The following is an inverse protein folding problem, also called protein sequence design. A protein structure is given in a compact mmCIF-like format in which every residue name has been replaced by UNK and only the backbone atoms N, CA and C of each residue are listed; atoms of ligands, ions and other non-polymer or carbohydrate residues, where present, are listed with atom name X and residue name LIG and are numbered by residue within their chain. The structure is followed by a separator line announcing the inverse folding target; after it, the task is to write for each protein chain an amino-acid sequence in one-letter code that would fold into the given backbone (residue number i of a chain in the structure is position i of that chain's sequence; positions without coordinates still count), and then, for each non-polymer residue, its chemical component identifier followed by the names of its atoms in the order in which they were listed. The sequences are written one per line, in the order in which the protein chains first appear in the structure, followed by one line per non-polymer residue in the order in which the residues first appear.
data_IF_138126385470
#
_entry.id   IF_138126385470
#
_cell.length_a   1.000
_cell.length_b   1.000
_cell.length_c   1.000
_cell.angle_alpha   90.00
_cell.angle_beta   90.00
_cell.angle_gamma   90.00
#
_symmetry.space_group_name_H-M   'P 1'
#
loop_
_entity.id
_entity.type
_entity.pdbx_description
1 polymer ?
#
# COMPACT_ATOMS: atom_id res chain seq x y z
N UNK A 1 -10.50 -1.40 2.51
CA UNK A 1 -9.79 -2.20 1.81
C UNK A 1 -9.17 -3.09 3.53
N UNK A 2 -8.10 -2.44 4.05
CA UNK A 2 -7.25 -3.30 4.91
C UNK A 2 -8.29 -3.82 6.29
N UNK A 3 -9.56 -3.69 6.42
CA UNK A 3 -10.19 -4.63 7.47
C UNK A 3 -10.52 -5.53 6.78
N UNK A 4 -10.43 -6.02 6.17
CA UNK A 4 -11.02 -7.45 5.25
C UNK A 4 -9.58 -7.91 5.06
N UNK A 5 -8.29 -7.29 4.77
CA UNK A 5 -6.95 -8.23 4.86
C UNK A 5 -6.62 -8.65 6.66
N UNK A 6 -6.29 -10.06 6.37
CA UNK A 6 -6.12 -10.92 7.87
C UNK A 6 -5.22 -9.79 8.42
N UNK A 7 -5.35 -9.95 9.84
CA UNK A 7 -3.89 -8.98 10.49
C UNK A 7 -2.85 -8.73 10.43
N UNK A 8 -2.33 -10.17 10.06
CA UNK A 8 -0.66 -10.63 9.84
C UNK A 8 -0.27 -10.09 8.70
N UNK A 9 -1.34 -9.64 8.00
CA UNK A 9 -0.39 -8.67 6.25
C UNK A 9 -1.10 -7.34 6.16
N UNK A 10 -1.87 -6.96 7.26
CA UNK A 10 -2.29 -5.75 7.18
C UNK A 10 -1.11 -4.27 6.68
N UNK A 11 0.22 -4.87 7.75
CA UNK A 11 0.93 -4.10 7.83
C UNK A 11 2.17 -3.91 6.74
N UNK A 12 2.17 -5.35 6.36
CA UNK A 12 2.49 -5.39 5.14
C UNK A 12 1.93 -4.56 3.61
N UNK A 13 0.78 -4.78 3.19
CA UNK A 13 -0.06 -4.17 2.30
C UNK A 13 0.00 -2.24 2.88
N UNK A 14 -0.52 -2.26 3.99
CA UNK A 14 0.33 -0.70 4.14
C UNK A 14 1.39 -0.34 4.21
N UNK A 15 2.56 -0.38 4.44
CA UNK A 15 3.70 -0.35 3.98
C UNK A 15 3.81 -0.63 2.52
N UNK A 16 3.55 -1.12 1.53
CA UNK A 16 3.65 -1.25 0.33
C UNK A 16 2.51 -0.04 -0.64
N UNK A 17 1.56 0.15 0.34
CA UNK A 17 0.69 1.37 -0.32
C UNK A 17 1.40 2.40 0.30
N UNK A 18 1.73 2.83 1.39
CA UNK A 18 2.10 3.93 2.03
C UNK A 18 3.94 4.40 1.70
N UNK A 19 4.32 3.54 0.86
CA UNK A 19 6.24 3.68 0.59
C UNK A 19 6.31 3.43 -0.48
N UNK A 20 5.58 2.64 -1.49
CA UNK A 20 5.81 2.19 -2.77
C UNK A 20 6.80 1.00 -3.04
N UNK A 21 7.06 0.37 -1.87
CA UNK A 21 8.14 -0.88 -1.62
C UNK A 21 7.34 -1.79 -2.63
N UNK A 22 8.84 -2.33 -3.32
CA UNK A 22 8.10 -3.44 -4.12
C UNK A 22 7.87 -5.19 -3.45
N UNK A 23 7.17 -5.87 -4.01
CA UNK A 23 7.09 -7.52 -3.10
C UNK A 23 8.17 -7.71 -2.20
N UNK A 24 9.55 -7.88 -3.39
CA UNK A 24 11.03 -8.48 -2.36
C UNK A 24 11.30 -7.82 -1.67
N UNK A 25 11.46 -6.59 -1.96
CA UNK A 25 11.51 -5.31 -0.60
C UNK A 25 10.75 -5.26 0.98
N UNK A 26 9.34 -5.51 0.75
CA UNK A 26 8.57 -5.59 2.18
C UNK A 26 8.69 -7.11 2.35
N UNK A 27 8.81 -7.87 1.91
CA UNK A 27 8.85 -9.61 2.51
C UNK A 27 10.86 -9.66 2.87
N UNK A 28 11.41 -8.86 2.17
CA UNK A 28 12.97 -9.17 2.80
C UNK A 28 13.49 -8.36 3.96
N UNK A 29 12.23 -7.37 4.03
CA UNK A 29 12.54 -6.34 5.31
C UNK A 29 12.90 -6.93 6.21
N UNK A 30 13.41 -6.32 7.50
CA UNK A 30 13.96 -6.85 8.94
C UNK A 30 13.53 -6.03 9.86
N UNK A 31 13.42 -5.94 10.89
CA UNK A 31 13.10 -5.25 11.68
C UNK A 31 14.76 -4.40 11.90
N UNK A 32 16.35 -4.73 11.89
CA UNK A 32 17.53 -3.83 11.83
C UNK A 32 17.58 -2.81 11.04
N UNK A 33 16.59 -2.52 9.75
CA UNK A 33 16.50 -1.91 8.99
C UNK A 33 14.91 -0.99 8.84
N UNK A 34 14.20 -0.87 10.32
CA UNK A 34 13.07 0.11 10.08
C UNK A 34 13.45 0.67 11.53
N UNK A 35 13.13 1.87 11.49
CA UNK A 35 13.54 2.55 12.54
C UNK A 35 12.11 3.55 12.72
N UNK A 36 11.34 3.00 13.87
CA UNK A 36 9.79 3.32 14.18
C UNK A 36 9.84 4.80 14.66
N UNK A 37 10.77 5.35 15.06
CA UNK A 37 10.93 7.02 16.20
C UNK A 37 11.52 7.74 15.08
N UNK A 38 12.66 7.62 14.14
CA UNK A 38 12.95 8.12 12.92
C UNK A 38 11.50 8.11 11.72
N UNK A 39 10.74 7.17 12.29
CA UNK A 39 9.49 7.07 10.78
C UNK A 39 10.47 6.57 9.67
N UNK A 40 11.79 6.07 9.84
CA UNK A 40 12.00 5.34 8.33
C UNK A 40 12.11 3.98 8.17
N UNK A 41 12.73 3.58 6.92
CA UNK A 41 12.98 2.44 6.33
C UNK A 41 13.94 2.26 5.20
N UNK A 42 15.17 1.73 5.71
CA UNK A 42 16.01 1.09 4.69
C UNK A 42 15.62 0.03 4.13
N UNK A 43 16.18 0.29 2.71
CA UNK A 43 16.08 -1.00 1.73
C UNK A 43 17.37 -1.76 1.09
N UNK A 44 17.69 -2.58 2.04
CA UNK A 44 19.14 -2.93 1.85
C UNK A 44 19.17 -5.03 1.57
N UNK A 45 17.93 -5.15 1.19
CA UNK A 45 17.48 -6.39 1.13
C UNK A 45 16.39 -6.62 -0.32
N UNK A 46 16.87 -7.88 -0.67
CA UNK A 46 15.23 -8.34 -1.66
C UNK A 46 14.78 -9.62 -1.45
N UNK A 47 14.04 -10.10 -1.03
CA UNK A 47 13.32 -11.36 -1.52
C UNK A 47 13.14 -11.90 -2.38
N UNK A 48 13.80 -13.25 -2.81
CA UNK A 48 13.48 -13.39 -4.27
C UNK A 48 12.93 -14.79 -4.10
N UNK A 49 12.08 -15.41 -5.02
CA UNK A 49 11.15 -16.38 -4.74
C UNK A 49 11.79 -17.02 -6.29
N UNK A 50 12.35 -18.19 -6.15
CA UNK A 50 13.12 -19.32 -6.98
C UNK A 50 12.25 -20.76 -6.78
N UNK A 51 11.82 -21.44 -7.56
CA UNK A 51 11.47 -22.70 -7.98
C UNK A 51 10.61 -22.66 -6.24
N UNK A 52 9.88 -22.33 -5.68
CA UNK A 52 9.32 -22.06 -4.10
C UNK A 52 9.74 -22.04 -3.48
N UNK A 53 11.71 -21.92 -3.77
CA UNK A 53 12.38 -21.34 -2.17
C UNK A 53 12.47 -19.80 -2.47
N UNK A 54 12.10 -18.94 -1.14
CA UNK A 54 12.70 -17.98 -0.88
C UNK A 54 13.99 -17.71 -0.45
N UNK A 55 14.56 -17.23 -1.06
CA UNK A 55 15.93 -16.59 -0.97
C UNK A 55 16.00 -15.15 -0.52
N UNK A 56 16.81 -14.71 -0.16
CA UNK A 56 17.35 -13.13 0.38
C UNK A 56 18.64 -12.74 0.05
N UNK A 57 18.67 -11.87 -1.08
CA UNK A 57 19.87 -11.20 -1.30
C UNK A 57 19.70 -9.59 -1.20
N UNK A 58 21.11 -9.83 -0.67
CA UNK A 58 21.80 -8.17 -0.15
C UNK A 58 20.92 -7.05 -1.68
N UNK A 59 20.86 -5.82 -1.54
CA UNK A 59 20.17 -5.25 -2.56
C UNK A 59 20.31 -3.71 -1.93
N UNK A 60 20.64 -2.83 -2.73
CA UNK A 60 21.00 -2.85 -4.31
C UNK A 60 22.50 -3.75 -4.31
N UNK A 61 23.09 -3.63 -5.75
CA UNK A 61 23.99 -4.16 -6.11
C UNK A 61 24.98 -3.28 -5.72
N UNK A 62 24.49 -2.17 -6.06
CA UNK A 62 25.43 -0.72 -6.13
C UNK A 62 25.09 0.11 -4.25
N UNK A 63 26.58 0.70 -4.15
CA UNK A 63 26.04 1.66 -2.84
C UNK A 63 24.95 2.49 -3.36
N UNK A 64 24.99 3.47 -4.35
CA UNK A 64 24.41 4.01 -5.07
C UNK A 64 22.75 3.80 -5.15
N UNK A 65 22.27 2.48 -4.97
CA UNK A 65 20.66 2.34 -5.00
C UNK A 65 20.08 2.06 -3.38
N UNK A 66 21.16 2.05 -2.65
CA UNK A 66 20.81 2.03 -0.76
C UNK A 66 19.83 3.16 -0.44
N UNK A 67 18.66 3.47 -0.50
CA UNK A 67 17.98 4.14 -0.51
C UNK A 67 16.94 4.47 1.27
N UNK A 68 17.21 5.45 1.89
CA UNK A 68 15.86 5.55 2.95
C UNK A 68 14.72 5.99 2.70
N UNK A 69 13.93 5.54 3.15
CA UNK A 69 12.35 5.55 2.81
C UNK A 69 11.44 5.84 3.74
N UNK A 70 10.81 7.17 3.57
CA UNK A 70 10.44 7.83 4.78
C UNK A 70 9.19 6.99 4.70
N UNK A 71 8.48 6.62 6.20
CA UNK A 71 7.08 6.28 6.59
C UNK A 71 6.17 7.12 7.04
N UNK A 72 5.35 6.79 6.65
CA UNK A 72 4.02 8.03 6.68
C UNK A 72 3.58 7.46 8.20
N UNK A 73 2.78 8.28 8.86
CA UNK A 73 2.99 8.06 10.27
C UNK A 73 1.56 6.84 10.69
N UNK A 74 0.57 6.53 9.18
CA UNK A 74 -0.37 5.42 9.79
C UNK A 74 0.63 3.83 9.03
N UNK A 75 1.97 3.54 8.82
CA UNK A 75 2.59 3.02 8.53
C UNK A 75 3.52 2.41 9.61
N UNK A 76 3.91 3.56 10.66
CA UNK A 76 4.53 3.55 11.56
C UNK A 76 3.63 2.75 12.51
N UNK A 77 2.74 3.39 12.80
CA UNK A 77 1.31 2.80 13.73
C UNK A 77 1.03 1.64 13.68
N UNK A 78 0.98 0.90 12.10
CA UNK A 78 1.11 -0.76 11.26
C UNK A 78 1.72 -1.66 11.42
N UNK A 79 3.26 -0.85 11.30
CA UNK A 79 4.38 -1.48 11.51
C UNK A 79 4.51 -1.75 13.37
N UNK A 80 4.11 -0.80 14.30
CA UNK A 80 4.39 -0.43 15.46
C UNK A 80 3.24 -1.81 15.90
N UNK A 81 2.48 -1.88 15.88
CA UNK A 81 1.12 -2.74 16.48
C UNK A 81 1.19 -4.74 15.43
N UNK A 82 1.85 -4.56 14.41
CA UNK A 82 2.71 -5.81 13.88
C UNK A 82 3.53 -6.44 14.64
N UNK A 83 4.81 -5.57 14.77
CA UNK A 83 5.53 -6.25 15.96
C UNK A 83 5.35 -6.57 17.56
N UNK A 84 3.90 -5.96 18.20
CA UNK A 84 3.82 -6.22 19.43
C UNK A 84 2.83 -7.68 19.33
N UNK A 85 2.02 -7.69 18.21
CA UNK A 85 1.21 -8.84 17.68
C UNK A 85 1.64 -10.25 17.02
N UNK A 86 2.79 -10.15 16.42
CA UNK A 86 3.09 -11.56 15.56
C UNK A 86 4.82 -11.24 15.97
N UNK A 87 5.19 -12.50 16.22
CA UNK A 87 6.51 -12.89 16.38
C UNK A 87 7.33 -12.77 15.07
N UNK A 88 8.63 -12.10 15.43
CA UNK A 88 9.54 -11.90 14.48
C UNK A 88 10.03 -13.11 13.44
N UNK A 89 10.30 -12.75 12.46
CA UNK A 89 11.38 -14.01 11.29
C UNK A 89 12.82 -14.73 12.30
N UNK A 90 12.98 -15.95 12.12
CA UNK A 90 14.27 -16.66 12.69
C UNK A 90 15.45 -15.54 12.16
N UNK A 91 15.49 -15.01 11.32
CA UNK A 91 17.00 -14.00 10.61
C UNK A 91 16.29 -12.53 10.78
N UNK A 92 15.28 -12.12 11.60
CA UNK A 92 14.68 -11.09 11.73
C UNK A 92 13.76 -10.19 11.25
N UNK A 93 13.05 -11.05 10.18
CA UNK A 93 12.55 -10.73 8.88
C UNK A 93 10.64 -9.98 9.92
N UNK A 94 10.37 -9.59 9.62
CA UNK A 94 9.03 -8.16 9.61
C UNK A 94 8.05 -8.75 9.52
N UNK A 95 7.97 -9.95 8.25
CA UNK A 95 6.47 -10.26 7.79
C UNK A 95 6.99 -11.83 7.54
N UNK A 96 6.27 -12.65 8.16
CA UNK A 96 6.23 -14.72 7.71
C UNK A 96 5.06 -14.63 7.76
N UNK A 97 4.67 -16.34 7.19
CA UNK A 97 3.56 -16.85 6.79
C UNK A 97 3.09 -17.47 8.64
N UNK A 98 2.17 -17.81 8.60
CA UNK A 98 1.11 -17.97 9.84
C UNK A 98 2.26 -19.15 10.83
N UNK A 99 3.21 -19.83 9.87
CA UNK A 99 4.11 -20.68 10.47
C UNK A 99 5.58 -20.60 10.66
N UNK A 100 5.94 -19.01 10.60
CA UNK A 100 6.74 -18.19 11.11
C UNK A 100 8.08 -18.46 9.36
N UNK A 101 7.88 -18.70 8.94
CA UNK A 101 8.34 -19.07 7.41
C UNK A 101 8.55 -18.07 6.57
N UNK A 102 9.13 -18.23 5.68
CA UNK A 102 9.50 -16.70 4.21
C UNK A 102 7.84 -16.70 3.65
N UNK A 103 7.61 -15.53 3.57
CA UNK A 103 6.44 -15.59 2.19
C UNK A 103 6.41 -15.57 0.99
N UNK A 104 5.58 -16.56 0.42
CA UNK A 104 5.73 -16.51 -0.94
C UNK A 104 4.45 -15.92 -1.68
N UNK A 105 5.16 -15.53 -2.85
CA UNK A 105 4.19 -14.55 -3.02
C UNK A 105 2.60 -15.12 -3.67
N UNK A 106 2.60 -16.33 -4.68
CA UNK A 106 1.72 -17.34 -5.43
C UNK A 106 0.62 -17.07 -4.00
N UNK A 107 1.40 -17.74 -2.87
CA UNK A 107 0.29 -18.18 -1.74
C UNK A 107 -0.64 -16.83 -1.30
N UNK A 108 0.14 -16.00 -0.83
CA UNK A 108 0.06 -15.00 -0.53
C UNK A 108 -1.14 -14.54 -1.29
N UNK A 109 -1.18 -14.43 -2.54
CA UNK A 109 -2.16 -13.70 -3.84
C UNK A 109 -3.07 -14.60 -3.90
N UNK A 110 -3.45 -15.88 -3.99
CA UNK A 110 -4.32 -16.70 -3.93
C UNK A 110 -5.30 -16.87 -2.07
N UNK A 111 -3.98 -17.27 -1.48
CA UNK A 111 -5.34 -17.29 0.32
C UNK A 111 -5.58 -16.08 0.80
N UNK A 112 -4.66 -15.19 0.27
CA UNK A 112 -5.19 -13.83 1.16
C UNK A 112 -5.28 -12.36 0.60
N UNK A 113 -4.73 -12.04 -0.43
CA UNK A 113 -4.91 -10.91 -1.30
C UNK A 113 -5.85 -11.25 -2.15
N UNK A 114 -6.17 -11.88 -3.24
CA UNK A 114 -7.44 -11.65 -3.65
C UNK A 114 -8.53 -12.04 -2.89
N UNK A 115 -8.99 -13.47 -1.69
CA UNK A 115 -9.70 -13.13 -0.91
C UNK A 115 -10.28 -11.75 0.02
N UNK A 116 -9.50 -11.19 0.06
CA UNK A 116 -8.99 -9.93 1.03
C UNK A 116 -9.84 -8.87 -0.24
N UNK A 117 -9.65 -8.80 -1.33
CA UNK A 117 -10.41 -8.13 -2.43
C UNK A 117 -11.67 -8.32 -2.75
N UNK A 118 -12.12 -9.77 -2.51
CA UNK A 118 -13.74 -9.62 -2.72
C UNK A 118 -14.02 -9.36 -1.71
N UNK A 119 -13.49 -9.84 -0.58
CA UNK A 119 -14.47 -9.34 0.99
C UNK A 119 -14.76 -7.97 0.87
N UNK A 120 -13.59 -7.11 0.34
CA UNK A 120 -14.05 -5.50 0.51
C UNK A 120 -14.56 -5.17 -0.96
N UNK A 121 -15.38 -5.77 -1.76
CA UNK A 121 -16.17 -5.67 -2.64
C UNK A 121 -15.49 -5.50 -4.05
N UNK A 122 -13.67 -5.50 -4.24
CA UNK A 122 -13.02 -4.79 -5.30
C UNK A 122 -12.83 -5.89 -6.19
N UNK A 123 -12.92 -7.02 -6.16
CA UNK A 123 -13.03 -8.55 -6.88
C UNK A 123 -14.45 -9.23 -7.35
N UNK A 124 -15.60 -8.82 -7.56
CA UNK A 124 -16.59 -9.45 -7.38
C UNK A 124 -17.54 -9.07 -5.94
N UNK A 125 -18.37 -9.40 -5.77
CA UNK A 125 -19.43 -9.62 -4.71
C UNK A 125 -19.72 -11.20 -4.30
N UNK A 126 -19.80 -11.31 -2.58
CA UNK A 126 -20.44 -12.46 -1.96
C UNK A 126 -21.87 -11.80 -1.11
N UNK A 127 -22.79 -11.98 -1.21
CA UNK A 127 -23.78 -11.63 -0.62
C UNK A 127 -24.83 -12.71 -0.31
N UNK A 128 -25.41 -12.58 1.35
CA UNK A 128 -25.88 -13.25 1.60
C UNK A 128 -27.80 -13.52 0.92
N UNK A 129 -27.96 -14.81 0.74
CA UNK A 129 -29.21 -14.83 -0.13
C UNK A 129 -30.85 -14.80 0.99
N UNK A 130 -30.10 -15.79 1.58
CA UNK A 130 -31.22 -16.11 2.36
C UNK A 130 -29.81 -17.01 3.95
N UNK A 131 -30.79 -17.59 5.04
CA UNK A 131 -29.24 -17.95 5.84
C UNK A 131 -29.03 -19.10 5.48
N UNK A 132 -27.56 -19.12 5.48
CA UNK A 132 -26.93 -20.31 5.20
C UNK A 132 -26.56 -20.34 3.44
N UNK A 133 -26.82 -19.15 2.98
CA UNK A 133 -26.50 -19.25 1.46
C UNK A 133 -26.11 -18.37 0.89
N UNK A 134 -24.79 -17.67 0.41
CA UNK A 134 -23.82 -16.82 -0.36
C UNK A 134 -24.31 -17.56 -1.91
N UNK A 135 -24.59 -15.48 -2.50
CA UNK A 135 -24.44 -15.71 -4.11
C UNK A 135 -22.97 -15.03 -4.26
N UNK A 136 -21.98 -15.33 -4.71
CA UNK A 136 -21.29 -14.80 -5.21
C UNK A 136 -21.38 -14.68 -6.42
N UNK A 137 -21.35 -13.36 -7.21
CA UNK A 137 -21.06 -12.76 -8.31
C UNK A 137 -19.79 -12.07 -8.51
N UNK A 138 -19.35 -12.92 -9.85
CA UNK A 138 -18.05 -12.30 -10.62
C UNK A 138 -18.24 -12.07 -11.79
N UNK A 139 -17.00 -10.91 -12.48
CA UNK A 139 -16.87 -11.73 -14.07
C UNK A 139 -15.69 -12.49 -14.17
N UNK A 140 -15.47 -12.91 -15.52
CA UNK A 140 -14.67 -14.02 -16.05
C UNK A 140 -13.27 -13.16 -16.53
N UNK A 141 -12.23 -13.56 -17.13
CA UNK A 141 -11.40 -12.91 -17.93
C UNK A 141 -12.15 -12.63 -19.13
N UNK A 142 -13.08 -12.88 -19.79
CA UNK A 142 -13.87 -12.96 -21.04
C UNK A 142 -14.90 -11.73 -20.58
N UNK A 143 -14.83 -10.88 -19.36
CA UNK A 143 -16.02 -10.17 -18.53
C UNK A 143 -17.19 -10.68 -18.66
N UNK A 144 -17.73 -12.07 -18.86
CA UNK A 144 -18.59 -12.34 -18.69
C UNK A 144 -19.17 -12.36 -17.41
N UNK A 145 -20.33 -12.32 -16.90
CA UNK A 145 -20.70 -12.37 -15.48
C UNK A 145 -21.19 -13.79 -15.16
N UNK A 146 -20.71 -13.76 -14.18
CA UNK A 146 -20.97 -15.67 -13.22
C UNK A 146 -21.88 -15.49 -12.24
N UNK A 147 -23.02 -16.19 -11.67
CA UNK A 147 -23.51 -16.32 -10.59
C UNK A 147 -23.32 -17.74 -9.68
N UNK A 148 -23.32 -18.03 -8.75
CA UNK A 148 -22.98 -19.56 -8.09
C UNK A 148 -23.84 -19.03 -6.36
N UNK A 149 -24.63 -19.86 -6.49
CA UNK A 149 -24.76 -20.10 -4.27
C UNK A 149 -23.28 -21.11 -4.32
N UNK A 150 -23.56 -21.09 -2.53
CA UNK A 150 -22.66 -21.46 -2.24
C UNK A 150 -23.27 -21.57 -0.32
N UNK A 151 -22.88 -22.80 0.03
CA UNK A 151 -23.37 -23.28 1.10
C UNK A 151 -23.04 -22.02 2.60
N UNK A 152 -21.12 -21.69 2.29
CA UNK A 152 -20.67 -20.91 2.94
C UNK A 152 -20.26 -19.69 2.57
N UNK A 153 -20.22 -18.25 3.07
CA UNK A 153 -19.27 -17.13 2.69
C UNK A 153 -17.88 -17.59 2.64
N UNK A 154 -17.14 -18.33 3.28
CA UNK A 154 -15.75 -18.89 2.74
C UNK A 154 -15.45 -19.53 1.39
N UNK A 155 -16.35 -20.45 1.35
CA UNK A 155 -16.61 -21.19 0.07
C UNK A 155 -16.89 -20.35 -1.40
N UNK A 156 -17.96 -19.37 -1.11
CA UNK A 156 -18.35 -18.18 -2.10
C UNK A 156 -17.22 -17.43 -2.31
N UNK A 157 -16.58 -16.87 -1.60
CA UNK A 157 -15.28 -15.99 -1.10
C UNK A 157 -13.68 -16.66 -1.93
N UNK A 158 -13.73 -17.56 -1.45
CA UNK A 158 -12.67 -18.48 -2.30
C UNK A 158 -12.92 -18.57 -3.38
N UNK A 159 -14.38 -18.75 -3.95
CA UNK A 159 -14.28 -19.44 -5.27
C UNK A 159 -14.36 -17.71 -6.46
N UNK A 160 -14.88 -16.65 -5.73
CA UNK A 160 -14.99 -15.75 -6.35
C UNK A 160 -13.41 -15.39 -6.87
N UNK A 161 -12.84 -15.26 -5.61
CA UNK A 161 -11.22 -15.04 -5.48
C UNK A 161 -10.65 -15.99 -6.70
N UNK A 162 -11.16 -17.01 -6.98
CA UNK A 162 -10.57 -18.22 -8.27
C UNK A 162 -11.10 -17.72 -9.67
N UNK A 163 -11.63 -17.21 -9.77
CA UNK A 163 -12.52 -17.47 -10.94
C UNK A 163 -12.70 -16.01 -11.69
N UNK A 164 -12.54 -15.37 -10.89
CA UNK A 164 -12.89 -13.97 -11.17
C UNK A 164 -12.06 -13.16 -11.83
N UNK A 165 -12.02 -11.83 -13.17
CA UNK A 165 -10.80 -11.70 -13.54
C UNK A 165 -9.50 -11.24 -12.76
N UNK A 166 -8.89 -10.65 -13.45
CA UNK A 166 -8.09 -9.74 -12.81
C UNK A 166 -8.01 -8.49 -12.08
N UNK A 167 -8.28 -8.40 -10.70
CA UNK A 167 -8.35 -7.42 -9.81
C UNK A 167 -7.33 -6.57 -9.84
N UNK A 168 -6.91 -5.82 -8.34
CA UNK A 168 -6.08 -4.95 -8.17
C UNK A 168 -4.85 -5.81 -7.90
N UNK A 169 -3.80 -6.05 -8.33
CA UNK A 169 -2.58 -6.77 -7.98
C UNK A 169 -1.56 -6.23 -6.89
N UNK A 170 -0.80 -6.79 -6.01
CA UNK A 170 0.27 -6.42 -4.73
C UNK A 170 0.76 -5.01 -5.46
N UNK A 171 1.30 -5.33 -6.68
CA UNK A 171 2.48 -4.72 -7.40
C UNK A 171 1.80 -3.16 -7.92
N UNK A 172 0.34 -2.99 -7.83
CA UNK A 172 -0.45 -2.07 -8.21
C UNK A 172 -0.59 -0.71 -7.11
N UNK A 173 -0.30 -1.65 -5.77
CA UNK A 173 -0.17 -0.52 -4.53
C UNK A 173 0.82 0.74 -4.97
N UNK A 174 1.98 0.12 -5.58
CA UNK A 174 3.23 0.71 -5.72
C UNK A 174 3.40 1.96 -6.78
N UNK A 175 2.36 1.00 -7.83
CA UNK A 175 1.90 2.59 -9.39
C UNK A 175 1.13 3.65 -8.65
N UNK A 176 -0.05 3.18 -7.32
CA UNK A 176 -0.84 3.71 -7.02
C UNK A 176 -0.39 5.04 -6.17
N UNK A 177 0.61 5.00 -4.89
CA UNK A 177 1.91 5.42 -4.34
C UNK A 177 2.51 6.65 -5.79
N UNK A 178 3.02 5.93 -6.75
CA UNK A 178 3.77 7.01 -7.60
C UNK A 178 2.75 7.80 -7.93
N UNK A 179 1.83 7.18 -8.51
CA UNK A 179 0.81 8.28 -9.08
C UNK A 179 0.17 9.73 -7.92
N UNK A 180 -0.06 9.34 -6.79
CA UNK A 180 -0.43 9.83 -5.95
C UNK A 180 1.00 11.06 -5.11
N UNK A 181 1.94 10.65 -5.52
CA UNK A 181 2.84 11.83 -5.51
C UNK A 181 3.04 12.81 -6.62
N UNK A 182 3.20 12.43 -8.15
CA UNK A 182 2.76 12.80 -9.14
C UNK A 182 1.66 13.84 -9.23
N UNK A 183 0.53 13.37 -8.66
CA UNK A 183 -0.20 14.27 -8.64
C UNK A 183 -0.18 15.44 -7.20
N UNK A 184 0.53 15.19 -5.99
CA UNK A 184 0.71 16.25 -5.08
C UNK A 184 1.95 17.15 -6.15
N UNK A 185 2.35 16.70 -7.15
CA UNK A 185 3.32 18.07 -7.67
C UNK A 185 4.65 17.68 -7.07
N UNK A 186 4.75 16.26 -6.49
CA UNK A 186 6.51 15.81 -6.59
C UNK A 186 6.85 15.50 -7.79
N UNK A 187 8.38 16.04 -8.17
CA UNK A 187 8.82 15.76 -9.43
C UNK A 187 9.06 14.61 -9.54
N UNK A 188 8.84 14.13 -10.73
CA UNK A 188 8.93 12.79 -11.72
C UNK A 188 10.10 12.10 -11.17
N UNK A 189 11.80 12.41 -11.28
CA UNK A 189 12.96 12.60 -11.31
C UNK A 189 12.87 12.57 -10.07
N UNK A 190 12.53 12.86 -8.84
CA UNK A 190 12.56 12.84 -6.97
C UNK A 190 11.31 11.54 -7.00
N UNK A 191 10.53 11.29 -7.28
CA UNK A 191 9.42 9.67 -7.16
C UNK A 191 10.39 8.58 -7.86
N UNK A 192 11.31 8.69 -9.09
CA UNK A 192 11.77 8.08 -9.64
C UNK A 192 12.85 7.44 -8.53
N UNK A 193 13.72 8.62 -8.18
CA UNK A 193 14.91 8.18 -6.98
C UNK A 193 14.24 7.80 -5.69
N UNK A 194 13.36 7.99 -4.82
CA UNK A 194 12.59 7.54 -4.11
C UNK A 194 12.01 5.74 -4.02
N UNK A 195 11.68 5.74 -5.45
CA UNK A 195 10.73 4.38 -5.92
C UNK A 195 11.98 3.38 -6.29
N UNK A 196 13.07 3.79 -6.35
CA UNK A 196 14.76 2.97 -6.73
C UNK A 196 14.87 1.96 -8.34
N UNK A 197 14.37 3.17 -9.41
CA UNK A 197 14.42 2.78 -10.37
C UNK A 197 15.60 3.35 -11.34
N UNK A 198 16.27 2.48 -11.65
CA UNK A 198 17.92 2.44 -13.03
C UNK A 198 17.39 2.75 -13.72
N UNK A 199 15.84 2.60 -14.38
CA UNK A 199 15.40 3.22 -15.44
C UNK A 199 13.84 2.85 -15.84
N UNK A 200 13.02 3.68 -15.72
CA UNK A 200 11.27 4.07 -16.01
C UNK A 200 10.78 3.57 -17.30
N UNK A 201 11.13 2.63 -17.95
CA UNK A 201 10.81 2.15 -19.10
C UNK A 201 9.17 1.29 -19.05
N UNK A 202 8.43 1.72 -17.97
CA UNK A 202 7.09 1.56 -17.95
C UNK A 202 6.61 2.14 -17.22
N UNK A 203 6.71 3.13 -16.67
CA UNK A 203 5.71 4.56 -15.93
C UNK A 203 5.77 5.59 -16.94
N UNK A 204 7.15 5.94 -17.45
CA UNK A 204 7.01 6.81 -18.81
C UNK A 204 6.32 7.24 -19.61
N UNK A 205 5.73 6.32 -20.18
CA UNK A 205 5.26 5.83 -21.23
C UNK A 205 3.61 5.43 -21.30
N UNK A 206 2.67 5.36 -20.01
CA UNK A 206 1.90 5.10 -19.27
C UNK A 206 1.20 6.20 -19.29
N UNK A 207 1.97 8.15 -18.60
CA UNK A 207 1.57 8.99 -18.04
C UNK A 207 0.77 10.34 -19.13
N UNK A 208 1.28 9.30 -20.57
CA UNK A 208 0.40 10.26 -22.14
C UNK A 208 -0.50 9.30 -22.46
N UNK A 209 -0.69 8.25 -22.32
CA UNK A 209 -1.98 7.61 -22.23
C UNK A 209 -3.11 6.68 -21.27
N UNK A 210 -4.01 7.27 -20.92
CA UNK A 210 -4.72 6.51 -19.54
C UNK A 210 -5.73 5.88 -20.40
N UNK A 211 -5.82 4.85 -20.13
CA UNK A 211 -7.61 4.19 -20.01
C UNK A 211 -8.13 4.19 -18.64
N UNK A 212 -9.40 4.81 -18.47
CA UNK A 212 -9.98 5.51 -17.34
C UNK A 212 -10.23 4.16 -16.60
N UNK A 213 -10.54 2.57 -17.03
CA UNK A 213 -11.04 1.89 -16.25
C UNK A 213 -10.48 1.35 -15.01
N UNK A 214 -9.37 1.42 -14.76
CA UNK A 214 -8.58 0.94 -13.89
C UNK A 214 -8.18 2.18 -12.58
N UNK A 215 -8.38 3.11 -12.97
CA UNK A 215 -8.62 4.08 -11.71
C UNK A 215 -9.26 4.34 -10.96
N UNK A 216 -10.45 4.02 -11.23
CA UNK A 216 -11.83 4.14 -10.28
C UNK A 216 -11.49 3.07 -9.02
N UNK A 217 -10.87 1.77 -8.97
CA UNK A 217 -10.87 0.84 -8.40
C UNK A 217 -9.81 1.21 -7.60
N UNK A 218 -8.43 2.09 -7.96
CA UNK A 218 -7.30 1.93 -7.25
C UNK A 218 -7.56 3.29 -6.03
N UNK A 219 -8.60 4.46 -6.40
CA UNK A 219 -9.35 5.84 -5.65
C UNK A 219 -9.71 4.85 -4.17
N UNK A 220 -10.92 4.09 -4.85
CA UNK A 220 -11.44 3.94 -3.25
C UNK A 220 -10.63 3.11 -2.78
N UNK A 221 -9.14 2.35 -3.12
CA UNK A 221 -8.43 2.06 -1.94
C UNK A 221 -7.89 2.91 -1.43
N UNK A 222 -7.12 4.39 -1.49
CA UNK A 222 -6.42 5.14 -1.08
C UNK A 222 -7.76 6.32 -0.26
N UNK A 223 -8.84 6.21 -1.06
CA UNK A 223 -9.69 6.68 -0.05
C UNK A 223 -10.06 6.05 1.45
N UNK A 224 -9.48 5.09 1.76
CA UNK A 224 -9.87 4.51 3.27
C UNK A 224 -8.47 4.47 4.12
N UNK A 225 -7.15 5.22 2.82
CA UNK A 225 -5.75 5.49 3.43
C UNK A 225 -5.96 7.28 3.49
N UNK A 226 -6.70 7.84 4.46
CA UNK A 226 -6.35 9.54 4.65
C UNK A 226 -4.66 9.80 4.96
N UNK A 227 -4.09 9.93 4.08
CA UNK A 227 -2.76 10.22 4.35
C UNK A 227 -2.32 11.71 3.93
N UNK A 228 -3.04 12.65 4.62
CA UNK A 228 -2.77 13.88 4.95
C UNK A 228 -2.91 14.58 5.96
N UNK A 229 -1.13 14.43 6.66
CA UNK A 229 -0.84 15.80 7.54
C UNK A 229 -1.65 16.88 6.77
N UNK A 230 -2.37 17.38 7.58
CA UNK A 230 -3.01 19.01 6.92
C UNK A 230 -1.52 19.76 6.71
N UNK A 231 -1.67 20.50 5.56
CA UNK A 231 -0.38 21.54 5.57
C UNK A 231 -0.44 22.03 6.88
N UNK A 232 1.07 22.85 7.51
CA UNK A 232 1.02 23.63 8.42
C UNK A 232 0.69 25.21 8.03
N UNK A 233 -0.14 25.54 8.62
CA UNK A 233 -0.89 26.72 8.05
C UNK A 233 0.64 27.21 8.70
N UNK A 234 0.87 28.79 8.36
CA UNK A 234 1.84 29.25 8.77
C UNK A 234 1.07 30.19 9.80
N UNK A 235 1.50 30.41 11.01
CA UNK A 235 1.03 30.95 12.27
C UNK A 235 0.82 32.37 11.54
N UNK A 236 0.00 33.00 11.33
CA UNK A 236 0.46 34.57 11.39
C UNK A 236 0.82 35.26 12.24
N UNK A 237 1.51 36.17 11.76
CA UNK A 237 1.89 37.03 12.63
C UNK A 237 0.91 37.82 14.03
N UNK A 238 1.23 37.82 14.81
CA UNK A 238 0.87 38.62 15.57
C UNK A 238 0.57 40.32 15.24
N UNK A 239 -0.56 40.73 14.80
CA UNK A 239 -0.63 42.15 14.34
C UNK A 239 -0.84 42.82 15.37
N UNK A 240 0.42 43.40 15.55
CA UNK A 240 0.17 44.34 17.22
C UNK A 240 -0.47 44.81 17.07
N UNK A 241 -0.35 45.36 18.87
CA UNK A 241 -1.07 46.55 19.76
C UNK A 241 0.26 48.10 19.14
N UNK A 242 -0.38 48.76 18.40
CA UNK A 242 0.40 49.95 18.75
C UNK A 242 -0.57 51.32 17.90
N UNK A 243 -0.95 51.65 19.36
CA UNK A 243 -2.17 52.88 19.20
C UNK A 243 -1.12 54.10 18.74
N UNK A 244 -1.55 54.89 18.02
CA UNK A 244 -0.68 56.04 17.31
C UNK A 244 -0.66 56.99 18.02
N UNK A 245 0.81 57.59 18.47
CA UNK A 245 0.89 59.06 18.73
C UNK A 245 1.28 59.81 17.46
N UNK A 246 0.60 60.95 17.85
CA UNK A 246 1.02 62.50 16.51
C UNK A 246 0.26 62.12 15.62
N UNK A 247 -0.44 63.38 16.05
CA UNK A 247 -1.46 64.72 15.53
C UNK A 247 -1.74 65.74 16.30
N UNK A 248 -0.63 66.55 16.71
CA UNK A 248 -0.81 68.00 16.11
C UNK A 248 -0.51 68.42 14.92
N UNK A 249 -0.91 69.32 14.37
CA UNK A 249 -1.43 70.33 14.72
C UNK A 249 -2.69 71.43 13.54
N UNK A 250 -2.83 72.20 13.55
CA UNK A 250 -3.34 73.66 12.93
C UNK A 250 -4.78 73.14 12.60
N UNK A 251 -5.74 74.72 13.14
CA UNK A 251 -6.24 76.02 12.07
C UNK A 251 -7.31 76.00 12.76
N UNK A 252 -7.64 77.30 13.47
CA UNK A 252 -9.20 78.16 13.23
C UNK A 252 -10.23 77.78 14.42
#
# INVERSE_FOLDING_TARGET
MLPHVPGRYRALVGLAAGTGLRWGECVGLRWDAVDLDAGTVRVERVAVEVAGTVTQKPYPKSKAGRREVPLPPFVVELLAAHRERYPTGPVGEVFTNAAGGPLRRTLFRSRDWRPSLVRAGLLGEVVEVRPGAFLGVWQDKEGLEHRQEFPTHREAVMHVAKHAAEGLRFHDLRHCYATWLVSDGVPVNDVARLLGHEQMSTTLNRYTHSSRDRYGRAGAVFADFSLTPAPDRPREPDAASTVDLDREEDNS
#
